data_IF_606101027093
#
_entry.id   IF_606101027093
#
_cell.length_a   1.000
_cell.length_b   1.000
_cell.length_c   1.000
_cell.angle_alpha   90.00
_cell.angle_beta   90.00
_cell.angle_gamma   90.00
#
_symmetry.space_group_name_H-M   'P 1'
#
loop_
_entity.id
_entity.type
_entity.pdbx_description
1 polymer ?
#
# COMPACT_ATOMS: atom_id res chain seq x y z
N UNK A 1 -24.44 -8.61 4.22
CA UNK A 1 -23.53 -9.21 3.29
C UNK A 1 -22.87 -8.13 2.15
N UNK A 2 -23.85 -7.30 1.23
CA UNK A 2 -23.82 -6.98 0.20
C UNK A 2 -22.71 -5.84 0.39
N UNK A 3 -23.12 -4.91 1.28
CA UNK A 3 -22.31 -3.47 2.00
C UNK A 3 -21.18 -3.87 1.98
N UNK A 4 -20.76 -5.17 2.85
CA UNK A 4 -19.33 -5.75 2.64
C UNK A 4 -18.39 -6.07 1.99
N UNK A 5 -19.46 -6.90 0.76
CA UNK A 5 -18.49 -6.74 -0.20
C UNK A 5 -18.16 -5.86 -1.54
N UNK A 6 -19.35 -4.93 -0.99
CA UNK A 6 -19.24 -2.98 -2.36
C UNK A 6 -18.11 -2.79 -1.27
N UNK A 7 -17.76 -2.80 -0.20
CA UNK A 7 -16.81 -2.47 0.52
C UNK A 7 -15.23 -2.73 -0.14
N UNK A 8 -15.18 -4.08 -0.02
CA UNK A 8 -14.11 -4.79 -0.65
C UNK A 8 -14.00 -4.38 -2.23
N UNK A 9 -15.01 -4.20 -2.77
CA UNK A 9 -14.95 -4.53 -4.37
C UNK A 9 -14.76 -2.95 -4.73
N UNK A 10 -15.17 -2.25 -4.41
CA UNK A 10 -14.95 -0.47 -4.14
C UNK A 10 -13.29 0.29 -3.74
N UNK A 11 -12.84 -1.15 -2.94
CA UNK A 11 -11.22 -0.70 -1.91
C UNK A 11 -9.85 -1.39 -3.10
N UNK A 12 -10.79 -2.63 -3.78
CA UNK A 12 -9.79 -3.36 -4.14
C UNK A 12 -9.09 -2.55 -5.67
N UNK A 13 -9.78 -1.47 -6.13
CA UNK A 13 -8.75 -0.84 -6.81
C UNK A 13 -7.99 -0.02 -6.36
N UNK A 14 -8.64 1.11 -4.89
CA UNK A 14 -7.72 1.73 -4.05
C UNK A 14 -6.45 1.37 -3.33
N UNK A 15 -6.35 0.23 -3.44
CA UNK A 15 -5.27 -0.64 -2.93
C UNK A 15 -3.91 0.09 -3.34
N UNK A 16 -3.61 1.19 -2.28
CA UNK A 16 -2.24 2.13 -2.44
C UNK A 16 -0.84 1.45 -2.96
N UNK A 17 -0.87 0.37 -3.25
CA UNK A 17 0.10 -0.21 -3.48
C UNK A 17 -0.05 -0.79 -5.33
N UNK A 18 -1.20 -0.39 -6.09
CA UNK A 18 -1.25 -0.83 -7.38
C UNK A 18 -0.59 0.63 -7.69
N UNK A 19 -0.44 1.99 -7.65
CA UNK A 19 0.58 3.27 -7.76
C UNK A 19 1.89 2.66 -7.33
N UNK A 20 2.24 1.90 -6.20
CA UNK A 20 3.64 1.68 -5.77
C UNK A 20 4.32 0.93 -7.12
N UNK A 21 3.48 0.37 -7.81
CA UNK A 21 4.06 -0.95 -8.75
C UNK A 21 4.46 -0.45 -9.99
N UNK A 22 3.78 1.65 -10.27
CA UNK A 22 4.19 1.89 -11.59
C UNK A 22 5.36 2.28 -11.80
N UNK A 23 5.89 1.81 -12.89
CA UNK A 23 7.75 2.30 -13.04
C UNK A 23 8.06 3.73 -12.88
N UNK A 24 7.17 4.60 -13.18
CA UNK A 24 7.53 5.88 -12.53
C UNK A 24 7.39 6.26 -11.40
N UNK A 25 7.20 5.81 -10.33
CA UNK A 25 6.91 6.12 -9.21
C UNK A 25 8.34 5.36 -8.18
N UNK A 26 8.57 3.63 -9.39
CA UNK A 26 10.11 3.04 -8.61
C UNK A 26 11.19 3.83 -9.20
N UNK A 27 11.07 4.34 -10.33
CA UNK A 27 12.32 5.46 -10.96
C UNK A 27 12.20 6.54 -10.09
N UNK A 28 11.35 7.63 -9.84
CA UNK A 28 11.30 8.66 -8.87
C UNK A 28 12.06 8.34 -7.66
N UNK A 29 11.84 7.30 -6.84
CA UNK A 29 12.00 6.65 -5.37
C UNK A 29 13.33 6.02 -5.53
N UNK A 30 13.97 5.47 -6.75
CA UNK A 30 14.99 5.47 -6.27
C UNK A 30 16.26 6.59 -6.76
N UNK A 31 15.79 7.51 -7.79
CA UNK A 31 16.57 8.41 -7.75
C UNK A 31 16.74 9.45 -6.56
N UNK A 32 15.30 9.80 -5.67
CA UNK A 32 15.84 10.42 -4.46
C UNK A 32 16.19 8.98 -3.74
N UNK A 33 16.16 7.68 -3.56
CA UNK A 33 17.19 7.06 -2.24
C UNK A 33 18.56 7.44 -2.92
N UNK A 34 19.04 7.47 -4.29
CA UNK A 34 20.22 7.47 -4.50
C UNK A 34 20.85 8.75 -4.28
N UNK A 35 20.66 10.03 -4.24
CA UNK A 35 20.54 10.98 -4.07
C UNK A 35 20.70 11.40 -3.05
N UNK A 36 19.46 10.46 -1.90
CA UNK A 36 19.88 10.42 -0.18
C UNK A 36 21.32 9.91 0.28
N UNK A 37 21.56 8.98 -0.48
CA UNK A 37 22.86 8.28 -0.10
C UNK A 37 24.21 9.43 -0.26
N UNK A 38 23.82 9.76 -2.10
CA UNK A 38 24.92 10.47 -2.00
C UNK A 38 25.26 11.52 -1.19
N UNK A 39 24.33 12.03 -0.73
CA UNK A 39 24.25 13.56 0.17
C UNK A 39 24.55 13.34 2.06
N UNK A 40 24.34 12.14 2.07
CA UNK A 40 24.27 11.12 3.75
C UNK A 40 25.68 10.54 3.53
N UNK A 41 25.80 9.77 3.12
CA UNK A 41 27.08 8.60 3.32
C UNK A 41 28.06 9.29 3.50
N UNK A 42 29.62 8.78 4.43
CA UNK A 42 30.67 9.33 4.29
C UNK A 42 31.41 8.66 3.25
N UNK A 43 31.30 7.49 2.31
CA UNK A 43 31.88 6.84 1.48
C UNK A 43 31.78 8.21 0.14
N UNK A 44 30.52 9.01 -0.47
CA UNK A 44 30.98 9.57 -1.34
C UNK A 44 31.83 11.02 -1.22
N UNK A 45 31.61 11.25 0.30
CA UNK A 45 31.54 12.87 0.85
C UNK A 45 32.76 14.06 0.36
N UNK A 46 33.82 13.12 0.24
CA UNK A 46 35.44 13.71 -0.39
C UNK A 46 35.02 14.07 -1.76
N UNK A 47 34.48 13.61 -2.76
CA UNK A 47 34.10 13.34 -3.98
C UNK A 47 32.95 14.86 -4.24
N UNK A 48 31.72 14.69 -3.28
CA UNK A 48 30.97 16.14 -3.14
C UNK A 48 31.66 17.20 -2.62
N UNK A 49 32.45 17.40 -2.17
CA UNK A 49 33.08 18.62 -1.65
C UNK A 49 34.23 19.22 -2.49
N UNK A 50 34.77 17.74 -3.22
CA UNK A 50 35.95 18.18 -4.04
C UNK A 50 35.45 18.76 -5.23
N UNK A 51 34.51 18.19 -5.86
CA UNK A 51 33.55 18.47 -7.34
C UNK A 51 32.84 19.70 -6.82
N UNK A 52 32.55 20.09 -5.59
CA UNK A 52 31.77 21.52 -5.11
C UNK A 52 30.08 21.11 -5.43
N UNK A 53 29.88 19.51 -5.98
CA UNK A 53 28.48 19.04 -6.55
C UNK A 53 27.57 19.30 -5.29
N UNK A 54 27.68 19.56 -3.70
CA UNK A 54 26.84 19.27 -2.43
C UNK A 54 25.43 20.35 -2.74
N UNK A 55 25.03 21.33 -3.33
CA UNK A 55 24.31 22.22 -3.28
C UNK A 55 22.97 21.65 -4.44
N UNK A 56 23.87 20.75 -5.70
CA UNK A 56 23.54 20.22 -6.48
C UNK A 56 22.94 18.80 -6.08
N UNK A 57 23.11 18.22 -5.45
CA UNK A 57 22.83 16.61 -4.87
C UNK A 57 21.73 17.13 -4.38
N UNK A 58 21.53 18.00 -2.75
CA UNK A 58 20.52 18.55 -2.46
C UNK A 58 19.15 19.12 -2.94
N UNK A 59 19.88 19.92 -4.16
CA UNK A 59 18.50 20.09 -5.19
C UNK A 59 17.67 18.91 -5.62
N UNK A 60 18.62 18.05 -5.88
CA UNK A 60 18.12 16.94 -6.75
C UNK A 60 17.27 16.13 -5.73
N UNK A 61 17.79 16.17 -4.51
CA UNK A 61 17.06 15.46 -3.79
C UNK A 61 15.60 15.63 -3.39
N UNK A 62 15.59 17.19 -2.98
CA UNK A 62 14.39 17.91 -2.58
C UNK A 62 13.28 18.14 -4.36
N UNK A 63 13.60 18.34 -5.49
CA UNK A 63 13.29 17.97 -6.72
C UNK A 63 12.32 16.78 -6.48
N UNK A 64 13.15 15.74 -6.49
CA UNK A 64 12.45 14.09 -6.64
C UNK A 64 11.74 13.87 -5.17
N UNK A 65 12.01 14.36 -4.08
CA UNK A 65 11.12 14.40 -2.99
C UNK A 65 9.66 15.14 -3.36
N UNK A 66 9.47 16.16 -3.90
CA UNK A 66 8.19 17.11 -3.85
C UNK A 66 7.72 15.97 -5.03
N UNK A 67 8.27 15.74 -6.18
CA UNK A 67 7.17 14.65 -7.48
C UNK A 67 6.78 13.33 -6.63
N UNK A 68 7.36 13.14 -6.02
CA UNK A 68 6.68 11.55 -5.42
C UNK A 68 5.31 12.25 -4.44
N UNK A 69 5.84 13.42 -3.22
CA UNK A 69 4.64 13.99 -3.00
C UNK A 69 3.55 14.19 -3.83
N UNK A 70 3.71 14.96 -4.75
CA UNK A 70 3.15 15.53 -5.80
C UNK A 70 1.72 14.23 -6.60
N UNK A 71 3.09 12.96 -7.15
CA UNK A 71 2.27 11.81 -7.54
C UNK A 71 0.84 10.95 -6.15
N UNK A 72 1.43 11.15 -5.21
CA UNK A 72 1.09 10.79 -3.84
C UNK A 72 -0.12 11.56 -4.25
N UNK A 73 -0.48 13.44 -4.29
CA UNK A 73 -1.68 13.86 -3.98
C UNK A 73 -2.38 13.31 -5.11
N UNK A 74 -2.00 13.32 -6.34
CA UNK A 74 -2.83 13.33 -7.55
C UNK A 74 -3.36 11.59 -7.07
N UNK A 75 -2.72 10.81 -7.00
CA UNK A 75 -3.52 9.56 -6.49
C UNK A 75 -4.37 9.58 -5.91
N UNK A 76 -4.26 10.16 -3.88
CA UNK A 76 -5.13 10.42 -2.86
C UNK A 76 -6.42 11.23 -3.57
N UNK A 77 -6.02 11.95 -4.62
CA UNK A 77 -7.58 12.80 -4.74
C UNK A 77 -8.20 11.76 -5.90
N UNK A 78 -8.06 11.20 -6.71
CA UNK A 78 -8.92 10.01 -7.32
C UNK A 78 -9.03 9.04 -6.59
N UNK A 79 -8.89 8.66 -5.35
CA UNK A 79 -9.40 8.15 -4.44
C UNK A 79 -10.13 8.76 -3.27
N UNK A 80 -10.44 9.57 -2.87
CA UNK A 80 -11.24 10.61 -2.40
C UNK A 80 -12.60 10.27 -2.74
N UNK A 81 -12.48 10.21 -4.03
CA UNK A 81 -14.12 9.93 -4.65
C UNK A 81 -15.13 8.71 -4.56
N UNK A 82 -13.72 7.37 -4.34
CA UNK A 82 -14.19 5.92 -3.97
C UNK A 82 -14.30 5.81 -2.26
N UNK A 83 -13.63 6.43 -1.51
CA UNK A 83 -13.46 6.29 -0.13
C UNK A 83 -14.97 6.86 0.30
N UNK A 84 -15.28 8.70 -0.61
CA UNK A 84 -16.45 8.86 0.39
C UNK A 84 -17.84 7.88 -0.53
N UNK A 85 -17.95 7.31 -1.82
CA UNK A 85 -18.93 6.15 -2.21
C UNK A 85 -18.71 5.09 -0.68
N UNK A 86 -17.83 4.58 -0.32
CA UNK A 86 -17.66 3.65 0.57
C UNK A 86 -18.31 4.37 2.20
N UNK A 87 -17.53 5.08 2.62
CA UNK A 87 -18.64 5.56 3.98
C UNK A 87 -19.78 5.94 3.12
N UNK A 88 -19.93 6.93 2.32
CA UNK A 88 -21.81 6.70 2.02
C UNK A 88 -22.08 5.26 1.83
N UNK A 89 -22.09 4.07 1.53
CA UNK A 89 -22.44 3.05 1.17
C UNK A 89 -22.64 2.43 3.48
N UNK A 90 -22.07 2.46 3.78
CA UNK A 90 -21.52 2.32 5.06
C UNK A 90 -22.83 2.70 5.84
N UNK A 91 -22.30 4.45 6.20
CA UNK A 91 -23.27 4.99 6.56
C UNK A 91 -24.84 4.90 6.01
N UNK A 92 -25.30 4.32 5.54
CA UNK A 92 -26.50 3.97 4.93
C UNK A 92 -26.86 2.66 5.23
N UNK A 93 -26.01 2.12 5.06
CA UNK A 93 -26.43 0.46 5.72
C UNK A 93 -26.83 0.72 7.18
N UNK A 94 -26.03 1.38 8.04
CA UNK A 94 -26.03 1.55 9.43
C UNK A 94 -27.40 2.05 10.04
N UNK A 95 -27.72 3.19 9.01
CA UNK A 95 -29.01 4.06 9.33
C UNK A 95 -29.70 2.91 9.36
N UNK A 96 -29.57 1.94 8.08
CA UNK A 96 -30.97 1.30 7.74
C UNK A 96 -31.59 0.22 9.01
N UNK A 97 -30.36 -0.27 9.54
CA UNK A 97 -30.04 -1.22 10.71
C UNK A 97 -31.26 -0.33 12.21
N UNK A 98 -30.15 1.15 12.55
CA UNK A 98 -30.62 1.73 13.56
C UNK A 98 -32.14 2.42 13.61
N UNK A 99 -32.79 2.38 12.17
CA UNK A 99 -33.89 3.01 12.46
C UNK A 99 -35.03 2.28 12.86
N UNK A 100 -35.14 1.44 13.00
CA UNK A 100 -36.24 0.30 12.97
C UNK A 100 -35.76 -0.17 14.87
N UNK A 101 -34.89 -0.29 14.95
CA UNK A 101 -33.82 -0.14 16.60
C UNK A 101 -34.54 0.47 17.16
N UNK A 102 -34.50 2.19 17.06
CA UNK A 102 -34.73 3.14 17.71
C UNK A 102 -36.19 3.13 17.82
N UNK A 103 -37.28 2.76 16.18
CA UNK A 103 -38.46 3.32 16.13
C UNK A 103 -39.44 2.18 17.33
N UNK A 104 -39.01 0.59 17.34
CA UNK A 104 -39.54 -0.19 18.51
C UNK A 104 -38.80 0.13 19.87
N UNK A 105 -37.91 0.81 20.07
CA UNK A 105 -37.22 1.38 21.51
C UNK A 105 -38.16 2.58 22.15
N UNK A 106 -38.40 3.53 20.82
CA UNK A 106 -39.52 4.66 21.35
C UNK A 106 -40.77 4.21 21.53
N UNK A 107 -41.57 3.22 21.03
CA UNK A 107 -42.74 2.78 21.02
C UNK A 107 -43.00 1.50 22.43
N UNK A 108 -42.36 1.65 23.39
CA UNK A 108 -41.27 0.76 23.92
C UNK A 108 -41.10 -0.94 23.80
N UNK A 109 -41.52 -1.60 22.53
CA UNK A 109 -41.11 -3.05 21.95
C UNK A 109 -40.13 -3.67 22.45
N UNK A 110 -39.33 -2.29 22.26
CA UNK A 110 -37.45 -2.99 22.36
C UNK A 110 -36.85 -2.50 23.55
N UNK A 111 -36.05 -2.93 23.98
CA UNK A 111 -35.42 -2.46 25.85
C UNK A 111 -34.14 -1.49 25.22
N UNK A 112 -33.43 -0.95 25.88
CA UNK A 112 -32.25 0.76 25.68
C UNK A 112 -31.27 -0.77 25.63
N UNK A 113 -31.08 -2.02 26.28
CA UNK A 113 -30.13 -2.93 26.07
C UNK A 113 -29.77 -3.57 25.12
N UNK A 114 -31.01 -3.36 24.09
CA UNK A 114 -30.98 -4.40 22.65
C UNK A 114 -30.34 -3.58 21.79
N UNK A 115 -30.33 -1.89 22.01
CA UNK A 115 -29.94 -0.54 20.98
C UNK A 115 -28.48 -0.60 20.92
N UNK A 116 -28.31 -0.66 22.43
CA UNK A 116 -26.26 -1.11 22.94
C UNK A 116 -25.86 -1.45 22.40
N UNK A 117 -26.45 -3.03 22.35
CA UNK A 117 -25.86 -4.29 21.93
C UNK A 117 -25.47 -3.83 20.29
N UNK A 118 -26.60 -3.51 19.68
CA UNK A 118 -26.75 -3.08 18.42
C UNK A 118 -25.74 -1.80 17.86
N UNK A 119 -25.23 -1.16 18.57
CA UNK A 119 -24.88 -0.22 18.40
C UNK A 119 -22.84 -0.60 18.46
N UNK A 120 -22.62 -1.69 19.84
CA UNK A 120 -21.39 -2.02 19.57
C UNK A 120 -21.07 -3.24 18.50
N UNK A 121 -22.16 -3.93 18.35
CA UNK A 121 -21.86 -5.16 17.02
C UNK A 121 -21.73 -4.24 15.73
N UNK A 122 -22.35 -3.19 15.50
CA UNK A 122 -21.89 -2.33 14.38
C UNK A 122 -20.79 -1.75 14.57
N UNK A 123 -20.09 -1.48 15.27
CA UNK A 123 -18.49 -0.97 15.82
C UNK A 123 -17.61 -1.83 15.03
N UNK A 124 -18.19 -2.77 16.11
CA UNK A 124 -17.16 -4.36 16.17
C UNK A 124 -17.09 -4.18 14.27
N UNK A 125 -18.25 -4.71 13.62
CA UNK A 125 -18.11 -5.22 12.09
C UNK A 125 -17.75 -4.16 11.06
N UNK A 126 -17.90 -2.90 11.81
CA UNK A 126 -17.03 -1.68 10.78
C UNK A 126 -15.79 -1.94 10.71
N UNK A 127 -15.08 -2.31 12.40
CA UNK A 127 -13.29 -2.52 12.22
C UNK A 127 -13.22 -3.63 11.77
N UNK A 128 -14.08 -4.53 11.42
CA UNK A 128 -13.70 -5.74 10.52
C UNK A 128 -13.74 -5.68 8.58
N UNK A 129 -14.62 -4.66 8.72
CA UNK A 129 -15.41 -4.40 7.06
C UNK A 129 -14.07 -3.24 6.79
N UNK A 130 -14.15 -2.69 6.90
CA UNK A 130 -13.20 -1.64 6.65
C UNK A 130 -11.64 -1.89 6.94
N UNK A 131 -11.22 -2.51 5.82
CA UNK A 131 -9.92 -3.66 5.85
C UNK A 131 -8.88 -2.81 6.10
N UNK A 132 -8.61 -2.29 6.97
CA UNK A 132 -8.00 -0.90 7.92
C UNK A 132 -6.57 -1.84 8.91
N UNK A 133 -6.74 -2.81 9.06
CA UNK A 133 -6.09 -3.61 10.40
C UNK A 133 -5.81 -4.99 9.57
N UNK A 134 -6.24 -5.84 9.15
CA UNK A 134 -6.02 -7.18 8.96
C UNK A 134 -5.54 -7.09 7.27
N UNK A 135 -6.28 -7.36 6.57
CA UNK A 135 -5.86 -7.45 4.89
C UNK A 135 -4.77 -6.08 4.81
N UNK A 136 -4.66 -5.14 5.71
CA UNK A 136 -3.28 -4.27 5.26
C UNK A 136 -2.00 -5.27 5.75
N UNK A 137 -2.20 -5.66 6.75
CA UNK A 137 -1.21 -6.27 7.75
C UNK A 137 -1.27 -7.54 6.82
N UNK A 138 -1.62 -8.08 6.23
CA UNK A 138 -1.59 -9.69 5.78
C UNK A 138 -0.82 -8.79 3.75
N UNK A 139 -1.32 -8.03 3.22
CA UNK A 139 -1.09 -7.58 2.31
C UNK A 139 0.62 -6.97 2.04
N UNK A 140 0.85 -6.55 3.26
CA UNK A 140 2.07 -5.61 3.61
C UNK A 140 3.54 -7.23 3.72
N UNK A 141 2.87 -7.78 4.38
CA UNK A 141 3.58 -9.09 4.85
C UNK A 141 3.85 -10.28 3.85
N UNK A 142 2.71 -9.97 2.69
CA UNK A 142 2.99 -10.53 1.41
C UNK A 142 3.46 -10.12 0.31
N UNK A 143 3.97 -8.53 0.36
CA UNK A 143 4.66 -8.29 -0.62
C UNK A 143 5.95 -8.64 -0.62
N UNK A 144 6.79 -8.53 -0.29
CA UNK A 144 8.32 -9.19 -0.21
C UNK A 144 8.08 -10.76 -0.96
N UNK A 145 7.25 -11.54 -0.47
CA UNK A 145 7.45 -12.96 -0.96
C UNK A 145 6.80 -13.10 -2.57
N UNK A 146 5.82 -12.41 -3.22
CA UNK A 146 5.77 -11.86 -3.97
C UNK A 146 6.70 -11.34 -4.99
N UNK A 147 7.68 -10.71 -4.43
CA UNK A 147 8.47 -9.76 -4.92
C UNK A 147 9.57 -10.91 -5.51
N UNK A 148 9.93 -11.85 -4.10
CA UNK A 148 11.13 -13.04 -4.38
C UNK A 148 10.12 -14.05 -5.78
N UNK A 149 9.41 -14.49 -5.43
CA UNK A 149 8.85 -14.96 -6.81
C UNK A 149 8.87 -14.84 -7.69
N UNK A 150 8.52 -13.40 -7.87
CA UNK A 150 8.67 -12.83 -9.14
C UNK A 150 10.56 -12.74 -9.94
N UNK A 151 11.04 -12.47 -8.68
CA UNK A 151 12.85 -12.40 -9.31
C UNK A 151 12.95 -13.99 -9.31
N UNK A 152 12.13 -14.90 -8.48
CA UNK A 152 12.36 -16.37 -8.78
C UNK A 152 12.51 -16.88 -10.40
N UNK A 153 11.22 -16.59 -10.71
CA UNK A 153 10.91 -16.42 -11.85
C UNK A 153 11.39 -16.65 -13.17
N UNK A 154 12.25 -14.82 -12.87
CA UNK A 154 12.69 -14.13 -13.69
C UNK A 154 14.44 -14.60 -14.16
N UNK A 155 14.79 -15.53 -12.92
CA UNK A 155 16.32 -15.84 -12.78
C UNK A 155 16.16 -17.07 -13.03
N UNK A 156 15.19 -17.87 -12.96
CA UNK A 156 15.64 -19.20 -13.44
C UNK A 156 15.72 -19.69 -14.63
N UNK A 157 15.73 -19.06 -15.37
CA UNK A 157 16.01 -19.32 -16.73
C UNK A 157 17.72 -18.89 -16.96
N UNK A 158 18.16 -17.28 -16.34
CA UNK A 158 19.75 -16.96 -15.99
C UNK A 158 20.41 -17.90 -15.54
N UNK A 159 19.87 -18.84 -14.13
CA UNK A 159 20.74 -19.63 -12.99
C UNK A 159 20.61 -21.11 -13.51
N UNK A 160 19.93 -21.70 -14.22
CA UNK A 160 20.07 -22.79 -15.39
C UNK A 160 21.46 -22.72 -15.92
N UNK A 161 22.65 -22.37 -15.18
CA UNK A 161 23.80 -22.44 -16.16
C UNK A 161 24.39 -23.78 -15.76
N UNK A 162 24.65 -24.44 -17.00
CA UNK A 162 25.22 -26.05 -17.02
C UNK A 162 26.48 -26.02 -16.20
N UNK A 163 27.05 -26.92 -15.33
CA UNK A 163 28.34 -26.90 -14.67
C UNK A 163 29.14 -27.16 -15.98
N UNK A 164 30.51 -26.46 -15.43
CA UNK A 164 31.52 -26.43 -16.87
C UNK A 164 31.67 -27.47 -17.06
N UNK A 165 32.21 -27.99 -18.54
CA UNK A 165 32.61 -29.47 -18.64
C UNK A 165 34.17 -29.21 -17.40
N UNK A 166 33.94 -30.13 -17.14
CA UNK A 166 35.59 -31.07 -16.14
C UNK A 166 36.58 -31.15 -17.09
N UNK A 167 37.56 -30.80 -16.36
CA UNK A 167 39.05 -30.69 -16.67
C UNK A 167 38.95 -31.93 -17.92
N UNK A 168 39.79 -31.79 -19.17
CA UNK A 168 40.05 -32.63 -20.22
C UNK A 168 41.47 -32.83 -20.05
N UNK A 169 41.02 -34.89 -19.64
CA UNK A 169 42.00 -35.61 -19.34
C UNK A 169 43.38 -35.02 -20.35
N UNK A 170 44.54 -34.80 -20.30
CA UNK A 170 45.70 -35.02 -21.13
C UNK A 170 45.60 -36.05 -21.42
N UNK A 171 46.29 -36.64 -23.26
CA UNK A 171 46.44 -37.46 -23.57
C UNK A 171 47.99 -37.73 -22.81
N UNK A 172 48.07 -39.21 -22.33
CA UNK A 172 49.36 -39.91 -22.11
C UNK A 172 50.07 -39.97 -22.95
#
# INVERSE_FOLDING_TARGET
GGAWASTHWLLRSSSFWVNRDAADVKAEQRHADYAYRLAVEAAPAKEVRLFGIGGWVVDRFAARRKRLLELQWESMRLKQRSLMTVFAVLTVAHVAVLIPLVRGALHGERSLAELVVAAQAMVGVTALGVGASFSWALDSAAAPVKAVERLAARMGPEGALQPAPGPVADPA
#
